data_IF_698394954668
#
_entry.id   IF_698394954668
#
_cell.length_a   1.000
_cell.length_b   1.000
_cell.length_c   1.000
_cell.angle_alpha   90.00
_cell.angle_beta   90.00
_cell.angle_gamma   90.00
#
_symmetry.space_group_name_H-M   'P 1'
#
loop_
_entity.id
_entity.type
_entity.pdbx_description
1 polymer ?
#
# COMPACT_ATOMS: atom_id res chain seq x y z
N UNK A 1 -7.58 8.28 30.00
CA UNK A 1 -8.51 8.27 29.46
C UNK A 1 -8.85 8.82 27.99
N UNK A 2 -8.31 8.11 27.12
CA UNK A 2 -7.93 9.16 25.53
C UNK A 2 -9.83 9.22 25.13
N UNK A 3 -9.85 10.47 24.80
CA UNK A 3 -10.83 11.46 24.43
C UNK A 3 -11.78 10.76 23.00
N UNK A 4 -12.38 9.83 22.92
CA UNK A 4 -12.37 8.90 21.42
C UNK A 4 -13.32 10.09 20.80
N UNK A 5 -13.90 10.99 21.32
CA UNK A 5 -14.64 11.89 20.33
C UNK A 5 -13.61 13.01 19.44
N UNK A 6 -12.45 13.05 20.58
CA UNK A 6 -10.81 13.32 19.32
C UNK A 6 -9.97 13.33 18.81
N UNK A 7 -10.36 11.87 19.04
CA UNK A 7 -9.68 11.26 17.51
C UNK A 7 -10.86 11.03 16.72
N UNK A 8 -11.93 10.84 16.54
CA UNK A 8 -13.12 11.06 15.41
C UNK A 8 -12.80 12.20 14.57
N UNK A 9 -12.44 12.92 15.13
CA UNK A 9 -12.63 14.65 15.02
C UNK A 9 -11.41 15.03 14.08
N UNK A 10 -10.16 14.45 14.43
CA UNK A 10 -9.23 14.45 14.17
C UNK A 10 -9.06 13.79 12.56
N UNK A 11 -9.28 12.55 12.68
CA UNK A 11 -9.28 11.78 11.73
C UNK A 11 -10.52 12.26 10.55
N UNK A 12 -11.42 12.98 10.64
CA UNK A 12 -12.18 13.31 9.82
C UNK A 12 -11.57 14.84 8.84
N UNK A 13 -10.63 15.26 9.69
CA UNK A 13 -10.42 16.30 9.44
C UNK A 13 -9.07 16.06 8.03
N UNK A 14 -8.19 14.91 8.58
CA UNK A 14 -6.89 14.27 7.52
C UNK A 14 -7.96 13.87 6.48
N UNK A 15 -8.52 12.84 6.66
CA UNK A 15 -9.90 12.57 5.87
C UNK A 15 -10.33 13.49 4.25
N UNK A 16 -10.66 14.56 5.18
CA UNK A 16 -11.07 15.90 4.13
C UNK A 16 -10.41 16.67 3.64
N UNK A 17 -8.98 16.70 4.54
CA UNK A 17 -7.62 17.15 3.82
C UNK A 17 -6.97 16.41 2.54
N UNK A 18 -6.96 15.38 3.03
CA UNK A 18 -6.74 14.17 1.79
C UNK A 18 -7.12 14.31 0.45
N UNK A 19 -8.82 14.40 0.39
CA UNK A 19 -9.56 14.58 -0.30
C UNK A 19 -9.24 16.01 -0.91
N UNK A 20 -9.95 17.12 -0.24
CA UNK A 20 -9.70 18.56 -0.81
C UNK A 20 -8.25 18.25 -1.77
N UNK A 21 -6.91 17.95 -1.22
CA UNK A 21 -5.77 17.52 -1.75
C UNK A 21 -5.80 16.99 -2.99
N UNK A 22 -6.34 15.87 -2.59
CA UNK A 22 -6.78 14.65 -3.98
C UNK A 22 -7.20 15.72 -5.27
N UNK A 23 -8.52 16.33 -4.72
CA UNK A 23 -9.55 17.25 -6.44
C UNK A 23 -8.49 18.17 -6.69
N UNK A 24 -7.51 19.10 -5.54
CA UNK A 24 -6.84 20.30 -6.22
C UNK A 24 -5.67 19.29 -7.27
N UNK A 25 -5.16 18.82 -6.92
CA UNK A 25 -3.97 18.08 -7.73
C UNK A 25 -4.75 17.96 -8.80
N UNK A 26 -5.81 16.88 -9.24
CA UNK A 26 -6.80 16.69 -10.61
C UNK A 26 -7.54 18.02 -11.16
N UNK A 27 -7.63 18.95 -10.27
CA UNK A 27 -8.16 20.17 -10.85
C UNK A 27 -7.14 20.80 -11.57
N UNK A 28 -5.51 21.40 -10.99
CA UNK A 28 -4.49 22.01 -11.60
C UNK A 28 -3.58 21.12 -12.23
N UNK A 29 -3.16 19.72 -12.18
CA UNK A 29 -2.89 18.90 -13.21
C UNK A 29 -3.40 18.82 -14.41
N UNK A 30 -4.88 18.55 -14.42
CA UNK A 30 -5.81 18.53 -15.33
C UNK A 30 -5.65 19.61 -16.69
N UNK A 31 -5.64 20.65 -16.33
CA UNK A 31 -5.65 22.11 -16.84
C UNK A 31 -4.19 21.91 -17.46
N UNK A 32 -2.85 21.86 -16.20
CA UNK A 32 -1.83 22.04 -16.95
C UNK A 32 -0.64 20.64 -17.68
N UNK A 33 -2.10 19.85 -17.40
CA UNK A 33 -1.07 18.54 -18.39
C UNK A 33 -2.12 17.96 -19.24
N UNK A 34 -3.24 17.76 -18.97
CA UNK A 34 -4.79 17.36 -19.81
C UNK A 34 -4.95 16.31 -19.52
N UNK A 35 -4.54 15.02 -20.34
CA UNK A 35 -5.01 13.59 -19.49
C UNK A 35 -4.63 12.87 -18.58
N UNK A 36 -5.15 13.09 -17.48
CA UNK A 36 -4.69 12.43 -16.15
C UNK A 36 -5.86 11.37 -15.85
N UNK A 37 -5.20 10.34 -15.09
CA UNK A 37 -6.26 9.78 -14.20
C UNK A 37 -7.39 10.62 -13.13
N UNK A 38 -8.58 10.24 -13.39
CA UNK A 38 -9.37 11.17 -12.46
C UNK A 38 -9.45 10.18 -10.73
N UNK A 39 -9.22 11.19 -9.94
CA UNK A 39 -9.53 10.84 -8.53
C UNK A 39 -10.77 9.67 -8.27
N UNK A 40 -9.77 8.57 -7.64
CA UNK A 40 -10.80 7.66 -7.50
C UNK A 40 -11.04 6.54 -7.78
N UNK A 41 -10.95 6.70 -9.22
CA UNK A 41 -10.91 5.51 -10.52
C UNK A 41 -10.11 4.61 -10.27
N UNK A 42 -10.05 3.47 -10.50
CA UNK A 42 -9.52 2.29 -9.99
C UNK A 42 -9.07 2.01 -11.69
N UNK A 43 -8.18 1.54 -11.95
CA UNK A 43 -7.54 1.05 -12.77
C UNK A 43 -7.23 -0.71 -12.63
N UNK A 44 -7.90 -1.52 -13.78
CA UNK A 44 -7.68 -2.69 -13.32
C UNK A 44 -6.26 -2.97 -14.14
N UNK A 45 -5.42 -4.05 -13.18
CA UNK A 45 -3.72 -4.16 -13.56
C UNK A 45 -3.45 -5.73 -13.60
N UNK A 46 -2.78 -6.21 -14.34
CA UNK A 46 -2.41 -7.36 -13.92
C UNK A 46 -0.95 -7.42 -12.99
N UNK A 47 -1.08 -7.87 -11.88
CA UNK A 47 -0.20 -7.87 -10.61
C UNK A 47 0.45 -8.64 -11.10
N UNK A 48 0.62 -9.49 -12.56
CA UNK A 48 2.12 -10.02 -12.38
C UNK A 48 3.10 -9.79 -13.64
N UNK A 49 2.06 -8.58 -14.23
CA UNK A 49 3.11 -7.39 -15.05
C UNK A 49 4.21 -6.51 -14.06
N UNK A 50 3.54 -6.03 -12.93
CA UNK A 50 4.47 -5.17 -12.47
C UNK A 50 5.41 -5.51 -11.31
N UNK A 51 6.60 -5.72 -11.73
CA UNK A 51 7.78 -6.15 -10.74
C UNK A 51 8.78 -5.30 -10.50
N UNK A 52 8.27 -3.94 -10.12
CA UNK A 52 8.90 -3.10 -9.20
C UNK A 52 8.35 -2.23 -8.59
N UNK A 53 8.85 -1.36 -7.59
CA UNK A 53 8.35 -0.88 -6.62
C UNK A 53 9.08 0.67 -6.28
N UNK A 54 8.29 1.83 -6.01
CA UNK A 54 8.97 2.87 -6.07
C UNK A 54 9.63 3.08 -4.56
N UNK A 55 11.01 3.60 -4.46
CA UNK A 55 11.26 3.49 -3.23
C UNK A 55 11.14 4.91 -2.55
N UNK A 56 9.94 4.61 -1.63
CA UNK A 56 9.63 6.08 -0.97
C UNK A 56 10.47 6.83 0.58
N UNK A 57 11.65 5.51 0.42
CA UNK A 57 12.67 6.22 1.71
C UNK A 57 13.94 7.02 1.43
N UNK A 58 13.86 8.45 2.10
CA UNK A 58 15.17 9.69 1.54
C UNK A 58 15.47 10.17 0.25
N UNK A 59 14.16 10.37 -0.40
CA UNK A 59 14.73 10.84 -1.76
C UNK A 59 13.90 12.30 -1.73
N UNK A 60 14.72 13.16 -2.36
CA UNK A 60 14.23 14.57 -2.70
C UNK A 60 12.81 14.18 -3.35
N UNK A 61 12.51 13.81 -3.79
CA UNK A 61 11.54 13.27 -5.35
C UNK A 61 10.36 12.42 -4.32
N UNK A 62 10.43 12.40 -3.38
CA UNK A 62 10.14 11.27 -2.37
C UNK A 62 7.95 11.18 -3.17
N UNK A 63 7.50 10.29 -3.30
CA UNK A 63 6.29 10.60 -3.31
C UNK A 63 5.37 10.42 -2.33
N UNK A 64 4.27 11.42 -1.80
CA UNK A 64 3.57 11.17 -0.62
C UNK A 64 2.09 11.06 -0.58
N UNK A 65 1.68 9.73 -0.39
CA UNK A 65 0.31 9.62 -0.22
C UNK A 65 -0.61 10.65 0.43
N UNK A 66 -0.08 10.97 2.00
CA UNK A 66 -0.61 12.15 2.54
C UNK A 66 -1.04 13.19 1.72
N UNK A 67 -0.02 13.46 0.04
CA UNK A 67 -0.29 14.95 -0.34
C UNK A 67 -1.39 14.72 -1.54
N UNK A 68 -2.42 13.45 -1.49
CA UNK A 68 -3.30 13.30 -2.41
C UNK A 68 -3.17 11.86 -3.66
N UNK A 69 -4.00 11.79 -4.02
CA UNK A 69 -3.87 11.14 -5.19
C UNK A 69 -4.19 12.08 -6.59
N UNK A 70 -3.95 11.37 -7.68
CA UNK A 70 -3.74 12.44 -9.35
C UNK A 70 -2.39 13.39 -8.88
N UNK A 71 -1.79 13.20 -8.19
CA UNK A 71 0.06 13.81 -8.15
C UNK A 71 0.09 14.07 -9.86
N UNK A 72 1.34 14.84 -10.13
CA UNK A 72 1.97 14.94 -11.45
C UNK A 72 3.36 15.05 -10.70
N UNK A 73 4.30 14.83 -11.06
CA UNK A 73 5.64 14.99 -10.23
C UNK A 73 6.87 14.55 -11.75
N UNK A 74 7.51 15.55 -12.12
CA UNK A 74 8.61 16.13 -12.84
C UNK A 74 10.13 15.74 -12.49
N UNK A 75 10.11 15.21 -11.29
CA UNK A 75 11.37 14.86 -10.58
C UNK A 75 11.73 13.44 -11.31
N UNK A 76 13.02 12.73 -10.93
CA UNK A 76 13.63 11.90 -11.09
C UNK A 76 13.69 10.55 -10.34
N UNK A 77 12.01 10.13 -9.86
CA UNK A 77 11.77 9.49 -8.68
C UNK A 77 11.20 8.31 -9.29
N UNK A 78 11.32 8.21 -10.66
CA UNK A 78 11.51 7.07 -11.57
C UNK A 78 12.73 6.09 -12.38
N UNK A 79 13.75 7.18 -11.54
CA UNK A 79 15.34 6.68 -12.17
C UNK A 79 15.42 5.08 -11.37
N UNK A 80 16.23 4.71 -11.97
CA UNK A 80 17.04 3.70 -11.81
C UNK A 80 17.33 3.63 -10.55
N UNK A 81 17.69 4.46 -9.40
CA UNK A 81 17.98 4.44 -8.21
C UNK A 81 17.29 4.46 -7.60
N UNK A 82 15.77 4.82 -7.66
CA UNK A 82 14.73 4.95 -6.93
C UNK A 82 13.24 4.24 -7.22
N UNK A 83 14.11 3.49 -8.16
CA UNK A 83 13.12 1.90 -8.54
C UNK A 83 14.30 0.57 -8.19
N UNK A 84 13.27 -0.45 -6.73
CA UNK A 84 13.56 -1.68 -6.64
C UNK A 84 13.01 -2.83 -7.28
N UNK A 85 13.34 -3.66 -7.48
CA UNK A 85 12.98 -5.28 -7.94
C UNK A 85 11.75 -5.44 -6.49
N UNK A 86 10.11 -5.66 -7.04
CA UNK A 86 9.16 -5.93 -6.44
C UNK A 86 9.67 -7.37 -5.16
N UNK A 87 10.26 -8.22 -5.99
CA UNK A 87 10.48 -9.47 -5.29
C UNK A 87 11.44 -9.53 -4.24
N UNK A 88 12.40 -8.68 -4.06
CA UNK A 88 13.39 -8.07 -3.00
C UNK A 88 12.65 -7.72 -1.70
N UNK A 89 11.49 -6.66 -2.10
CA UNK A 89 10.53 -6.13 -0.82
C UNK A 89 10.66 -7.49 0.40
N UNK A 90 10.99 -7.16 1.48
CA UNK A 90 10.34 -8.00 2.52
C UNK A 90 9.23 -8.45 2.68
N UNK A 91 8.15 -8.06 2.44
CA UNK A 91 6.76 -8.41 2.25
C UNK A 91 6.96 -9.53 1.95
N UNK A 92 6.77 -9.16 0.40
CA UNK A 92 6.72 -10.40 -0.47
C UNK A 92 8.09 -11.58 -0.50
N UNK A 93 8.80 -11.68 0.14
CA UNK A 93 9.56 -12.48 0.02
C UNK A 93 9.63 -13.08 1.80
N UNK A 94 8.18 -12.48 2.90
CA UNK A 94 8.51 -13.51 3.83
C UNK A 94 6.93 -14.08 3.62
N UNK A 95 5.99 -13.50 2.42
CA UNK A 95 4.72 -14.17 2.21
C UNK A 95 5.15 -15.33 0.86
N UNK A 96 5.94 -14.87 0.41
CA UNK A 96 6.67 -15.98 -0.68
C UNK A 96 7.29 -17.38 0.41
N UNK A 97 8.16 -17.58 0.94
CA UNK A 97 8.62 -18.23 1.98
C UNK A 97 7.17 -19.23 3.19
N UNK A 98 5.94 -17.97 3.14
CA UNK A 98 5.34 -18.77 4.14
C UNK A 98 3.97 -19.43 3.08
N UNK A 99 3.56 -18.74 2.07
CA UNK A 99 2.69 -19.91 1.14
C UNK A 99 3.40 -20.52 0.01
N UNK A 100 4.41 -20.73 -0.42
CA UNK A 100 4.97 -20.97 -1.50
C UNK A 100 6.08 -21.97 -1.34
N UNK A 101 7.05 -22.05 0.03
CA UNK A 101 7.73 -22.81 0.53
C UNK A 101 7.14 -23.36 1.43
N UNK A 102 6.29 -23.12 2.05
CA UNK A 102 5.30 -23.46 3.28
C UNK A 102 6.06 -23.26 4.69
N UNK A 103 6.94 -22.21 5.06
CA UNK A 103 7.43 -21.90 5.95
C UNK A 103 6.65 -21.69 7.20
N UNK A 104 6.84 -22.01 8.71
CA UNK A 104 6.04 -21.13 9.41
C UNK A 104 6.66 -19.56 9.73
N UNK A 105 5.90 -19.05 10.04
CA UNK A 105 5.39 -17.56 10.08
C UNK A 105 6.96 -17.09 10.90
N UNK A 106 7.32 -17.74 11.54
CA UNK A 106 8.57 -17.54 12.48
C UNK A 106 9.54 -17.93 12.17
N UNK A 107 10.12 -18.68 10.95
CA UNK A 107 11.03 -18.89 9.71
C UNK A 107 11.39 -17.68 8.77
N UNK A 108 9.97 -17.23 8.48
CA UNK A 108 10.37 -16.13 7.52
C UNK A 108 10.72 -14.68 7.81
N UNK A 109 11.67 -14.01 6.81
CA UNK A 109 12.29 -13.30 6.84
C UNK A 109 11.26 -11.38 7.30
N UNK A 110 10.09 -11.26 7.16
CA UNK A 110 8.82 -11.38 7.33
C UNK A 110 8.96 -10.44 8.84
N UNK A 111 8.83 -12.22 9.14
CA UNK A 111 8.13 -12.07 11.06
C UNK A 111 9.65 -11.81 11.46
N UNK A 112 11.17 -12.25 11.30
CA UNK A 112 11.83 -11.88 11.75
C UNK A 112 12.52 -10.64 11.66
N UNK A 113 12.01 -9.75 10.78
CA UNK A 113 12.22 -7.95 10.60
C UNK A 113 11.39 -7.50 11.86
N UNK A 114 9.94 -8.19 11.51
CA UNK A 114 8.96 -7.37 12.28
C UNK A 114 9.35 -7.77 14.05
N UNK A 115 9.99 -9.28 14.57
CA UNK A 115 10.76 -9.29 15.43
C UNK A 115 11.29 -8.37 15.98
N UNK A 116 12.86 -8.36 15.06
CA UNK A 116 13.90 -7.31 15.23
C UNK A 116 13.36 -6.02 15.63
N UNK A 117 12.49 -5.00 15.00
CA UNK A 117 12.30 -4.26 15.36
C UNK A 117 11.50 -3.79 16.84
N UNK A 118 10.48 -4.96 17.16
CA UNK A 118 9.96 -4.84 18.40
C UNK A 118 10.76 -5.11 19.09
N UNK A 119 11.55 -5.78 19.57
CA UNK A 119 13.08 -6.37 20.22
C UNK A 119 13.71 -4.42 20.43
N UNK A 120 14.00 -4.39 19.18
CA UNK A 120 14.90 -3.02 19.64
C UNK A 120 14.26 -1.58 19.78
N UNK A 121 13.19 -1.59 19.62
CA UNK A 121 12.31 0.10 19.20
C UNK A 121 11.10 -0.36 20.20
N UNK A 122 10.95 -1.42 20.98
CA UNK A 122 9.89 -1.99 21.76
C UNK A 122 8.37 -1.87 20.87
N UNK A 123 8.19 -1.55 19.40
CA UNK A 123 7.29 -1.67 18.79
C UNK A 123 7.66 -2.02 16.96
N UNK A 124 6.59 -2.69 16.38
CA UNK A 124 6.38 -2.83 15.27
C UNK A 124 5.07 -2.67 14.53
N UNK A 125 4.31 -1.28 13.66
CA UNK A 125 3.29 -1.55 12.85
C UNK A 125 2.75 -1.17 14.12
N UNK A 126 2.47 -0.34 15.61
CA UNK A 126 1.22 -0.46 16.51
C UNK A 126 1.42 -1.92 17.73
N UNK A 127 2.16 -3.15 16.88
CA UNK A 127 2.48 -4.66 17.87
C UNK A 127 3.17 -4.05 19.09
N UNK A 128 3.14 -4.47 20.26
CA UNK A 128 4.15 -4.16 21.05
C UNK A 128 4.53 -5.36 21.34
N UNK A 129 4.66 -6.55 21.07
CA UNK A 129 5.28 -7.82 21.49
C UNK A 129 4.99 -8.82 20.08
N UNK A 130 6.27 -9.19 20.56
CA UNK A 130 6.13 -10.67 18.68
C UNK A 130 4.75 -11.51 19.02
N UNK A 131 4.69 -11.63 20.03
CA UNK A 131 3.16 -12.59 19.98
C UNK A 131 2.11 -11.88 20.12
N UNK A 132 1.72 -10.44 19.92
CA UNK A 132 0.59 -10.31 19.75
C UNK A 132 0.68 -9.54 17.69
N UNK A 133 2.12 -9.66 17.46
CA UNK A 133 2.33 -9.43 15.72
C UNK A 133 1.58 -11.00 15.70
N UNK A 134 2.40 -12.17 15.82
CA UNK A 134 2.10 -13.46 15.34
C UNK A 134 0.32 -13.74 15.28
N UNK A 135 -0.21 -13.79 17.04
CA UNK A 135 -1.38 -13.50 16.72
C UNK A 135 -2.58 -13.11 15.88
N UNK A 136 -1.87 -11.71 15.72
CA UNK A 136 -3.11 -10.79 15.00
C UNK A 136 -2.92 -10.89 13.61
N UNK A 137 -1.33 -10.34 13.13
CA UNK A 137 -1.09 -10.04 11.80
C UNK A 137 -0.43 -10.64 11.46
N UNK A 138 -0.23 -12.21 11.33
CA UNK A 138 0.24 -13.43 10.95
C UNK A 138 -1.18 -13.91 10.51
N UNK A 139 -2.05 -13.91 11.57
CA UNK A 139 -3.57 -14.84 11.70
C UNK A 139 -4.72 -14.58 10.30
N UNK A 140 -4.07 -13.20 10.27
CA UNK A 140 -5.15 -12.02 9.48
C UNK A 140 -4.36 -11.99 7.88
N UNK A 141 -3.15 -12.49 7.49
CA UNK A 141 -2.59 -12.59 6.64
C UNK A 141 -3.05 -14.02 6.13
N UNK A 142 -2.93 -14.73 6.93
CA UNK A 142 -3.47 -16.55 6.45
C UNK A 142 -4.92 -16.25 5.88
N UNK A 143 -5.85 -15.30 6.91
CA UNK A 143 -6.92 -15.18 6.39
C UNK A 143 -7.06 -15.04 5.50
N UNK A 144 -6.52 -13.80 4.66
CA UNK A 144 -6.75 -13.00 3.22
C UNK A 144 -6.52 -13.44 2.47
N UNK A 145 -4.58 -14.79 2.74
CA UNK A 145 -4.22 -15.42 1.66
C UNK A 145 -5.70 -16.79 1.53
N UNK A 146 -6.24 -17.15 2.26
CA UNK A 146 -7.48 -18.53 2.09
C UNK A 146 -8.44 -17.30 1.47
N UNK A 147 -8.97 -16.10 1.48
CA UNK A 147 -9.96 -15.21 1.28
C UNK A 147 -9.99 -15.46 -0.38
N UNK A 148 -8.74 -14.89 -0.58
CA UNK A 148 -8.38 -14.42 -1.85
C UNK A 148 -8.39 -15.56 -2.84
N UNK A 149 -8.01 -16.87 -2.66
CA UNK A 149 -7.24 -18.17 -2.64
C UNK A 149 -8.95 -18.40 -3.16
N UNK A 150 -9.84 -18.52 -2.06
CA UNK A 150 -11.59 -19.31 -2.20
C UNK A 150 -12.70 -18.54 -3.10
N UNK A 151 -11.97 -16.78 -3.27
CA UNK A 151 -13.21 -16.43 -3.89
C UNK A 151 -12.82 -14.95 -4.61
N UNK A 152 -11.56 -14.83 -5.05
CA UNK A 152 -10.94 -13.78 -5.91
C UNK A 152 -10.55 -12.67 -5.11
N UNK A 153 -9.78 -11.88 -5.95
CA UNK A 153 -9.18 -10.54 -5.22
C UNK A 153 -10.94 -9.67 -5.00
N UNK A 154 -10.68 -9.00 -3.86
CA UNK A 154 -12.18 -8.28 -3.88
C UNK A 154 -11.69 -7.08 -3.10
N UNK A 155 -12.09 -5.96 -3.87
CA UNK A 155 -12.05 -4.59 -3.53
C UNK A 155 -12.48 -3.95 -2.25
N UNK A 156 -11.11 -3.17 -1.41
CA UNK A 156 -11.71 -2.70 -0.33
C UNK A 156 -13.21 -2.45 0.24
N UNK A 157 -13.88 -1.09 -1.38
CA UNK A 157 -15.01 -0.93 -0.51
C UNK A 157 -16.31 -2.18 -0.72
N UNK A 158 -15.54 -3.39 -0.42
CA UNK A 158 -16.81 -4.91 -0.89
C UNK A 158 -16.85 -5.19 0.62
N UNK A 159 -16.12 -4.20 2.14
CA UNK A 159 -16.88 -4.85 3.21
C UNK A 159 -16.52 -6.38 3.63
N UNK A 160 -15.25 -6.40 2.82
CA UNK A 160 -15.26 -8.10 3.24
C UNK A 160 -13.81 -8.31 3.44
N UNK A 161 -12.92 -6.93 3.08
CA UNK A 161 -11.88 -7.15 4.45
C UNK A 161 -11.38 -5.62 5.26
N UNK A 162 -12.01 -6.29 6.61
CA UNK A 162 -11.77 -6.30 7.95
C UNK A 162 -10.60 -6.08 8.64
N UNK A 163 -9.23 -5.06 8.16
CA UNK A 163 -8.15 -4.72 8.77
C UNK A 163 -8.13 -4.87 10.18
N UNK A 164 -7.10 -5.48 10.76
CA UNK A 164 -7.46 -5.61 12.39
C UNK A 164 -7.36 -4.33 12.73
N UNK A 165 -8.49 -4.25 14.16
CA UNK A 165 -8.18 -3.03 14.84
C UNK A 165 -7.31 -2.17 15.07
N UNK A 166 -6.22 -3.11 15.34
CA UNK A 166 -4.78 -2.68 15.86
C UNK A 166 -4.01 -1.91 14.84
N UNK A 167 -4.04 -2.45 13.73
CA UNK A 167 -3.76 -1.91 12.85
C UNK A 167 -4.21 -0.44 11.90
N UNK A 168 -5.44 -0.09 12.27
CA UNK A 168 -6.17 0.72 12.50
C UNK A 168 -5.67 1.78 13.26
N UNK A 169 -5.21 1.66 14.91
CA UNK A 169 -5.43 2.54 15.91
C UNK A 169 -4.18 3.13 15.18
N UNK A 170 -3.06 3.15 14.89
CA UNK A 170 -2.26 4.04 13.73
C UNK A 170 -3.68 5.27 13.22
N UNK A 171 -4.18 6.30 14.14
CA UNK A 171 -4.82 7.38 13.24
C UNK A 171 -4.60 7.96 12.39
N UNK A 172 -3.19 8.14 12.09
CA UNK A 172 -2.81 9.05 10.76
C UNK A 172 -2.96 8.61 9.45
N UNK A 173 -2.79 7.81 9.25
CA UNK A 173 -3.16 6.85 8.09
C UNK A 173 -4.81 5.94 7.69
N UNK A 174 -5.67 6.04 8.90
CA UNK A 174 -6.89 5.11 8.52
C UNK A 174 -7.40 5.53 7.46
N UNK A 175 -7.52 6.46 6.75
CA UNK A 175 -8.37 6.69 5.24
C UNK A 175 -7.78 6.09 4.50
N UNK A 176 -6.30 5.52 4.30
CA UNK A 176 -5.19 4.82 3.01
C UNK A 176 -5.78 3.37 3.41
N UNK A 177 -6.26 2.72 4.58
CA UNK A 177 -6.89 1.67 4.38
C UNK A 177 -7.88 1.39 3.49
N UNK A 178 -8.86 2.65 3.06
CA UNK A 178 -10.16 2.52 2.25
C UNK A 178 -9.18 2.54 0.69
N UNK A 179 -8.28 2.53 0.62
CA UNK A 179 -7.89 2.77 -0.94
C UNK A 179 -7.59 1.30 -1.27
N UNK A 180 -7.74 1.01 -3.20
CA UNK A 180 -6.83 0.01 -3.40
C UNK A 180 -5.23 0.10 -3.21
N UNK A 181 -4.54 -0.99 -3.40
CA UNK A 181 -2.87 -0.85 -3.61
C UNK A 181 -2.80 0.20 -4.77
N UNK A 182 -1.52 1.18 -4.48
CA UNK A 182 -1.78 2.58 -4.63
C UNK A 182 -0.08 2.00 -5.89
N UNK A 183 -0.56 2.75 -7.07
CA UNK A 183 0.62 2.80 -8.17
C UNK A 183 1.44 4.12 -8.74
N UNK A 184 2.01 4.22 -9.13
CA UNK A 184 2.91 5.45 -10.12
C UNK A 184 3.00 4.79 -11.16
N UNK A 185 2.57 5.78 -12.31
CA UNK A 185 2.90 5.73 -13.82
C UNK A 185 4.59 7.00 -14.04
N UNK A 186 5.56 5.90 -14.18
CA UNK A 186 6.60 6.11 -14.93
C UNK A 186 6.46 7.31 -15.89
N UNK A 187 7.76 7.62 -16.56
CA UNK A 187 7.31 8.19 -17.66
C UNK A 187 7.56 7.71 -19.16
N UNK A 188 7.98 6.58 -19.26
CA UNK A 188 7.20 5.47 -20.23
C UNK A 188 5.71 5.21 -20.16
N UNK A 189 5.81 5.23 -18.90
CA UNK A 189 3.82 4.44 -19.19
C UNK A 189 3.86 3.44 -18.12
N UNK A 190 5.22 3.23 -17.50
CA UNK A 190 4.64 1.59 -17.18
C UNK A 190 4.29 1.80 -15.33
N UNK A 191 3.53 1.14 -15.02
CA UNK A 191 3.00 1.13 -13.45
C UNK A 191 4.33 0.37 -12.14
N UNK A 192 4.29 1.24 -11.34
CA UNK A 192 5.61 0.45 -10.18
C UNK A 192 4.49 0.87 -8.97
N UNK A 193 4.57 -0.47 -8.40
CA UNK A 193 3.77 -0.73 -6.80
C UNK A 193 4.06 0.69 -5.98
N UNK A 194 3.55 1.32 -5.16
CA UNK A 194 3.90 2.22 -4.21
C UNK A 194 3.19 2.05 -2.69
N UNK A 195 2.08 1.02 -2.50
CA UNK A 195 1.43 0.85 -1.44
C UNK A 195 0.54 -0.58 -1.89
N UNK A 196 0.05 -0.90 -0.20
CA UNK A 196 -0.33 -2.20 -0.72
C UNK A 196 0.04 -3.47 -1.08
N UNK A 197 1.49 -3.49 -0.50
CA UNK A 197 2.02 -4.82 -0.38
C UNK A 197 1.82 -6.15 -0.27
N UNK A 198 1.04 -6.44 0.87
CA UNK A 198 0.39 -7.45 1.12
C UNK A 198 -0.78 -7.80 0.41
N UNK A 199 -1.73 -7.20 -0.51
CA UNK A 199 -2.57 -7.19 -1.00
C UNK A 199 -2.17 -7.60 -2.26
N UNK A 200 -1.34 -7.29 -3.01
CA UNK A 200 -0.58 -6.95 -4.14
C UNK A 200 0.37 -8.90 -4.06
N UNK A 201 1.19 -8.88 -3.12
CA UNK A 201 2.25 -10.12 -3.09
C UNK A 201 1.28 -11.58 -3.49
N UNK A 202 -0.24 -11.35 -2.69
CA UNK A 202 -1.15 -12.53 -2.14
C UNK A 202 -1.64 -12.66 -3.49
N UNK A 203 -1.89 -11.53 -4.38
CA UNK A 203 -2.57 -11.80 -5.99
C UNK A 203 -1.49 -12.18 -7.10
N UNK A 204 -0.63 -11.58 -7.00
CA UNK A 204 0.73 -12.48 -7.49
C UNK A 204 1.02 -13.67 -7.31
N UNK A 205 0.95 -14.31 -6.40
CA UNK A 205 1.42 -15.58 -5.48
C UNK A 205 0.14 -16.47 -5.83
N UNK A 206 -1.30 -15.78 -6.06
CA UNK A 206 -2.05 -16.84 -6.43
C UNK A 206 -2.72 -16.73 -7.95
N UNK A 207 -1.90 -15.98 -8.96
CA UNK A 207 -1.82 -15.60 -10.12
C UNK A 207 -3.33 -14.87 -10.72
N UNK A 208 -3.41 -14.03 -10.17
CA UNK A 208 -4.70 -13.51 -10.15
C UNK A 208 -4.46 -12.28 -11.67
N UNK A 209 -5.39 -12.87 -12.32
CA UNK A 209 -5.30 -11.89 -13.99
C UNK A 209 -5.35 -10.57 -13.38
N UNK A 210 -6.56 -9.67 -12.68
CA UNK A 210 -6.84 -8.29 -12.55
C UNK A 210 -6.67 -7.78 -11.01
N UNK A 211 -6.11 -6.68 -10.66
CA UNK A 211 -6.89 -6.13 -9.32
C UNK A 211 -6.95 -4.61 -9.85
N UNK A 212 -8.16 -4.13 -9.14
CA UNK A 212 -8.38 -2.61 -9.15
C UNK A 212 -7.12 -2.11 -8.24
N UNK A 213 -6.53 -0.66 -8.48
CA UNK A 213 -5.61 -0.04 -7.87
C UNK A 213 -6.16 1.75 -8.18
N UNK A 214 -5.42 2.06 -7.20
CA UNK A 214 -5.27 3.91 -7.02
C UNK A 214 -4.09 4.56 -7.72
N UNK A 215 -4.40 4.60 -9.08
CA UNK A 215 -3.23 5.96 -9.48
C UNK A 215 -2.63 7.09 -8.46
N UNK A 216 -1.71 7.14 -8.15
CA UNK A 216 -0.95 8.05 -6.81
C UNK A 216 -0.41 9.13 -7.60
N UNK A 217 0.81 8.56 -8.63
CA UNK A 217 0.95 10.30 -9.33
C UNK A 217 1.43 9.36 -10.89
N UNK A 218 1.57 10.73 -11.84
CA UNK A 218 2.23 10.43 -13.00
C UNK A 218 3.38 10.92 -13.52
N UNK A 219 4.31 10.49 -14.30
CA UNK A 219 5.32 11.50 -14.60
C UNK A 219 4.34 12.15 -15.70
N UNK A 220 4.95 13.01 -16.05
CA UNK A 220 4.71 14.52 -17.35
C UNK A 220 4.14 13.75 -18.50
N UNK A 221 5.62 13.19 -18.62
CA UNK A 221 5.90 12.54 -20.08
C UNK A 221 4.87 11.07 -20.45
N UNK A 222 4.20 10.92 -19.35
CA UNK A 222 3.12 9.90 -19.63
C UNK A 222 1.97 10.50 -20.27
N UNK A 223 1.60 11.35 -19.49
CA UNK A 223 0.67 12.12 -20.15
C UNK A 223 -0.08 12.24 -21.70
#
# INVERSE_FOLDING_TARGET
>A
MVDVDSIGSANFRRELSFTCRTYRNYVCNRITYGSIVPPFVLVAVDPGTIDTIVETIDNEHRLRIEDGLCQVNTGDWDGESNIAPFEEHTIYRGLYQRFVDGDEWENTVRFQYAKGQIEQFGSFNNYESVESFRAIRCEFIDELYESIRRSGYRPNRSDTHIVPSIDIRNTKYRYFHKLEPLVAIDRSGQYHWVDGFHRVTLAKLLEIDSIPVNVLCQHPESI
#
